data_IF_078118876541
#
_entry.id   IF_078118876541
#
_cell.length_a   1.000
_cell.length_b   1.000
_cell.length_c   1.000
_cell.angle_alpha   90.00
_cell.angle_beta   90.00
_cell.angle_gamma   90.00
#
_symmetry.space_group_name_H-M   'P 1'
#
loop_
_entity.id
_entity.type
_entity.pdbx_description
1 polymer ?
#
# COMPACT_ATOMS: atom_id res chain seq x y z
N UNK A 1 -6.44 7.09 -14.21
CA UNK A 1 -5.91 5.70 -14.03
C UNK A 1 -5.69 5.72 -12.79
N UNK A 2 -6.19 4.49 -11.93
CA UNK A 2 -6.39 4.20 -10.53
C UNK A 2 -4.48 3.44 -9.98
N UNK A 3 -4.41 4.21 -8.75
CA UNK A 3 -2.74 3.48 -8.30
C UNK A 3 -3.26 3.19 -6.60
N UNK A 4 -2.94 1.91 -6.77
CA UNK A 4 -3.16 1.18 -5.16
C UNK A 4 -1.82 0.69 -4.29
N UNK A 5 -1.45 1.49 -3.36
CA UNK A 5 -0.24 1.03 -2.61
C UNK A 5 -0.69 -0.06 -1.63
N UNK A 6 0.07 -1.02 -1.79
CA UNK A 6 -0.25 -2.25 -0.49
C UNK A 6 1.00 -2.78 -0.05
N UNK A 7 1.19 -2.31 0.90
CA UNK A 7 2.47 -2.55 2.24
C UNK A 7 1.89 -3.60 3.23
N UNK A 8 2.85 -4.22 3.65
CA UNK A 8 2.66 -5.17 4.88
C UNK A 8 3.68 -3.92 5.89
N UNK A 9 2.69 -3.76 7.23
CA UNK A 9 3.70 -3.46 8.47
C UNK A 9 3.27 -1.77 8.63
N UNK A 10 2.65 -1.62 9.77
CA UNK A 10 2.15 0.14 9.60
C UNK A 10 3.59 0.82 10.43
N UNK A 11 3.83 2.30 9.31
CA UNK A 11 3.97 3.03 9.30
C UNK A 11 3.72 3.29 10.86
N UNK A 12 5.35 3.24 11.71
CA UNK A 12 4.94 4.07 13.53
C UNK A 12 5.38 5.61 13.11
N UNK A 13 4.33 6.38 14.00
CA UNK A 13 4.37 8.09 14.23
C UNK A 13 5.96 8.36 14.24
N UNK A 14 6.50 9.12 12.97
CA UNK A 14 7.76 9.66 12.71
C UNK A 14 8.21 9.97 11.16
N UNK A 15 9.53 9.85 11.07
CA UNK A 15 9.80 11.03 9.72
C UNK A 15 9.48 10.24 8.63
N UNK A 16 9.07 8.81 8.33
CA UNK A 16 9.40 7.95 7.63
C UNK A 16 7.55 7.94 7.29
N UNK A 17 6.68 8.25 7.95
CA UNK A 17 5.46 8.51 8.08
C UNK A 17 4.70 10.06 7.35
N UNK A 18 5.53 11.12 8.18
CA UNK A 18 5.60 12.11 7.11
C UNK A 18 5.83 12.75 5.93
N UNK A 19 6.82 11.75 5.80
CA UNK A 19 7.38 11.58 4.25
C UNK A 19 6.20 11.13 3.40
N UNK A 20 5.69 9.68 3.56
CA UNK A 20 4.70 9.22 3.05
C UNK A 20 3.66 9.91 3.05
N UNK A 21 3.25 10.74 3.71
CA UNK A 21 1.93 11.51 3.93
C UNK A 21 1.98 13.06 2.91
N UNK A 22 3.47 12.92 2.92
CA UNK A 22 3.43 14.42 1.99
C UNK A 22 3.67 14.37 0.58
N UNK A 23 4.42 12.87 0.44
CA UNK A 23 3.61 12.14 -1.31
C UNK A 23 2.38 11.96 -1.33
N UNK A 24 1.78 11.74 -0.84
CA UNK A 24 0.01 11.45 -0.81
C UNK A 24 -0.60 13.13 -0.81
N UNK A 25 -0.11 13.96 0.11
CA UNK A 25 -0.50 14.92 -0.36
C UNK A 25 -0.42 15.96 -1.68
N UNK A 26 1.21 15.21 -2.35
CA UNK A 26 1.72 16.43 -3.58
C UNK A 26 0.72 15.22 -4.60
N UNK A 27 0.70 13.69 -4.76
CA UNK A 27 -0.26 13.33 -5.46
C UNK A 27 -1.83 13.38 -5.39
N UNK A 28 -2.29 14.11 -4.64
CA UNK A 28 -3.56 14.60 -4.46
C UNK A 28 -3.66 16.24 -5.06
N UNK A 29 -2.55 16.57 -5.22
CA UNK A 29 -2.42 17.82 -5.73
C UNK A 29 -2.15 17.89 -7.07
N UNK A 30 -1.52 16.85 -7.49
CA UNK A 30 -0.96 16.98 -9.20
C UNK A 30 -1.60 15.87 -10.20
N UNK A 31 -1.90 14.69 -8.94
CA UNK A 31 -2.23 13.14 -9.72
C UNK A 31 -3.75 13.94 -11.01
N UNK A 32 -4.69 14.62 -10.10
CA UNK A 32 -6.17 14.83 -10.70
C UNK A 32 -5.77 15.41 -12.45
N UNK A 33 -4.72 16.18 -12.16
CA UNK A 33 -4.14 17.24 -14.08
C UNK A 33 -3.08 15.75 -14.56
N UNK A 34 -2.75 15.23 -14.66
CA UNK A 34 -2.01 13.84 -14.95
C UNK A 34 -2.91 13.29 -15.26
N UNK A 35 -3.94 12.80 -15.29
CA UNK A 35 -4.99 11.96 -15.43
C UNK A 35 -5.44 10.82 -14.40
N UNK A 36 -4.04 10.89 -13.51
CA UNK A 36 -4.80 10.13 -12.55
C UNK A 36 -6.31 10.10 -11.45
N UNK A 37 -6.75 9.42 -10.81
CA UNK A 37 -8.10 9.08 -10.65
C UNK A 37 -8.26 9.09 -8.84
N UNK A 38 -7.37 8.07 -8.51
CA UNK A 38 -7.06 8.01 -6.83
C UNK A 38 -5.98 7.56 -6.89
N UNK A 39 -5.50 7.41 -5.36
CA UNK A 39 -4.40 6.58 -4.89
C UNK A 39 -5.25 6.48 -3.42
N UNK A 40 -4.65 5.08 -3.37
CA UNK A 40 -5.47 4.24 -2.13
C UNK A 40 -3.89 3.64 -1.47
N UNK A 41 -4.04 3.47 -0.37
CA UNK A 41 -3.05 3.28 0.41
C UNK A 41 -3.28 2.20 1.72
N UNK A 42 -3.19 0.81 1.47
CA UNK A 42 -3.31 0.01 2.82
C UNK A 42 -2.09 -0.63 3.04
N UNK A 43 -2.35 -0.43 4.72
CA UNK A 43 -1.28 -0.83 5.45
C UNK A 43 -1.76 -1.88 6.18
N UNK A 44 -0.85 -3.47 6.12
CA UNK A 44 -1.70 -4.92 6.49
C UNK A 44 -0.35 -4.86 7.53
N UNK A 45 -0.82 -5.59 8.68
CA UNK A 45 0.10 -6.10 10.03
C UNK A 45 0.79 -6.83 9.28
N UNK A 46 2.05 -7.11 9.75
CA UNK A 46 3.01 -8.52 9.69
C UNK A 46 2.26 -10.00 10.45
N UNK A 47 2.61 -10.70 9.41
CA UNK A 47 2.01 -12.24 10.03
C UNK A 47 2.52 -12.32 11.19
N UNK A 48 1.82 -13.48 11.81
CA UNK A 48 2.34 -13.64 13.30
C UNK A 48 2.87 -14.95 13.32
N UNK A 49 3.26 -15.41 11.97
CA UNK A 49 3.45 -16.76 11.75
C UNK A 49 4.99 -17.15 12.28
N UNK A 50 5.79 -17.91 13.03
CA UNK A 50 7.28 -18.19 13.41
C UNK A 50 7.41 -18.87 12.45
N UNK A 51 7.32 -19.20 10.97
CA UNK A 51 7.89 -20.15 9.92
C UNK A 51 7.66 -18.66 8.91
N UNK A 52 9.03 -18.65 8.39
CA UNK A 52 9.15 -17.54 7.27
C UNK A 52 8.51 -18.08 5.77
N UNK A 53 8.10 -19.16 5.41
CA UNK A 53 7.18 -19.53 4.62
C UNK A 53 5.95 -19.56 4.85
N UNK A 54 5.08 -19.71 6.12
CA UNK A 54 4.14 -19.64 6.27
C UNK A 54 3.42 -17.85 6.08
N UNK A 55 4.75 -17.10 7.31
CA UNK A 55 4.61 -15.84 7.08
C UNK A 55 4.86 -14.98 5.98
N UNK A 56 5.41 -15.44 4.47
CA UNK A 56 5.12 -14.80 3.17
C UNK A 56 3.90 -15.09 3.01
N UNK A 57 3.43 -16.65 2.87
CA UNK A 57 1.83 -17.24 2.40
C UNK A 57 1.13 -16.52 2.85
N UNK A 58 1.01 -16.10 4.19
CA UNK A 58 -0.26 -15.40 4.75
C UNK A 58 -0.17 -13.63 4.44
N UNK A 59 0.98 -13.13 4.01
CA UNK A 59 1.38 -12.01 3.81
C UNK A 59 0.63 -11.58 1.95
N UNK A 60 1.20 -12.83 1.10
CA UNK A 60 1.26 -12.72 -0.29
C UNK A 60 -0.40 -12.86 -0.34
N UNK A 61 -1.24 -13.96 0.52
CA UNK A 61 -2.71 -13.62 0.71
C UNK A 61 -3.32 -12.71 1.03
N UNK A 62 -2.98 -11.68 1.90
CA UNK A 62 -3.39 -10.84 1.97
C UNK A 62 -3.25 -9.65 0.96
N UNK A 63 -1.85 -9.37 0.46
CA UNK A 63 -1.99 -8.74 -0.19
C UNK A 63 -2.92 -8.80 -1.61
N UNK A 64 -2.56 -10.30 -2.29
CA UNK A 64 -3.61 -10.56 -3.36
C UNK A 64 -5.00 -10.32 -3.36
N UNK A 65 -5.23 -10.23 -1.91
CA UNK A 65 -7.36 -9.79 -1.46
C UNK A 65 -7.45 -8.57 -1.44
N UNK A 66 -6.88 -7.74 -1.67
CA UNK A 66 -6.41 -6.10 -1.92
C UNK A 66 -6.02 -5.57 -3.51
N UNK A 67 -5.68 -6.42 -4.25
CA UNK A 67 -5.74 -6.14 -5.59
C UNK A 67 -6.97 -6.14 -6.65
N UNK A 68 -7.21 -4.86 -6.89
CA UNK A 68 -8.40 -4.65 -7.71
C UNK A 68 -9.07 -5.66 -9.00
N UNK A 69 -9.88 -6.09 -9.76
CA UNK A 69 -10.21 -6.79 -10.72
C UNK A 69 -9.34 -5.79 -11.93
N UNK A 70 -7.98 -6.55 -13.08
CA UNK A 70 -7.83 -6.23 -13.98
C UNK A 70 -6.59 -5.00 -13.49
N UNK A 71 -6.15 -5.08 -13.04
CA UNK A 71 -5.01 -4.18 -12.24
C UNK A 71 -3.50 -5.22 -13.28
N UNK A 72 -2.73 -3.96 -13.63
CA UNK A 72 -1.65 -4.29 -14.05
C UNK A 72 -0.94 -4.60 -12.89
N UNK A 73 -0.35 -5.54 -12.31
CA UNK A 73 0.99 -6.01 -11.46
C UNK A 73 2.24 -6.01 -11.94
#
# INVERSE_FOLDING_TARGET
>A
MRIVVIAIGRLKQGPERELAERYRERFDDIGRKLGFRSLEIHEIPESRARDAAARMADEAAAISALIPDKSSI
#
